data_IF_847131324278
#
_entry.id   IF_847131324278
#
_cell.length_a   1.000
_cell.length_b   1.000
_cell.length_c   1.000
_cell.angle_alpha   90.00
_cell.angle_beta   90.00
_cell.angle_gamma   90.00
#
_symmetry.space_group_name_H-M   'P 1'
#
loop_
_entity.id
_entity.type
_entity.pdbx_description
1 polymer ?
#
# COMPACT_ATOMS: atom_id res chain seq x y z
N UNK A 1 -7.47 -52.14 30.92
CA UNK A 1 -8.44 -50.49 31.17
C UNK A 1 -7.34 -49.78 30.65
N UNK A 2 -7.97 -49.47 29.25
CA UNK A 2 -6.97 -48.09 28.48
C UNK A 2 -8.13 -46.82 29.25
N UNK A 3 -6.92 -46.23 29.70
CA UNK A 3 -7.42 -44.75 29.57
C UNK A 3 -6.94 -44.00 28.43
N UNK A 4 -7.56 -43.82 27.08
CA UNK A 4 -7.33 -43.07 26.59
C UNK A 4 -8.23 -41.50 26.99
N UNK A 5 -7.28 -40.25 27.32
CA UNK A 5 -8.14 -39.24 27.29
C UNK A 5 -7.87 -38.41 25.74
N UNK A 6 -8.87 -38.59 25.22
CA UNK A 6 -8.45 -37.23 24.28
C UNK A 6 -8.58 -36.23 25.03
N UNK A 7 -6.77 -35.72 24.08
CA UNK A 7 -6.51 -34.03 24.40
C UNK A 7 -8.09 -33.46 23.22
N UNK A 8 -8.26 -32.94 23.65
CA UNK A 8 -9.18 -31.88 22.64
C UNK A 8 -8.31 -30.83 22.78
N UNK A 9 -8.24 -30.55 21.08
CA UNK A 9 -7.31 -29.90 20.91
C UNK A 9 -7.68 -27.77 21.50
N UNK A 10 -7.00 -27.48 21.78
CA UNK A 10 -7.12 -26.08 22.17
C UNK A 10 -8.57 -25.14 21.28
N UNK A 11 -9.41 -24.68 22.07
CA UNK A 11 -10.34 -23.70 21.43
C UNK A 11 -9.33 -22.62 20.90
N UNK A 12 -9.11 -22.61 19.54
CA UNK A 12 -8.69 -21.56 18.87
C UNK A 12 -9.98 -20.75 19.03
N UNK A 13 -10.11 -19.49 19.76
CA UNK A 13 -10.98 -18.41 20.33
C UNK A 13 -10.73 -17.82 18.50
N UNK A 14 -11.56 -17.26 18.24
CA UNK A 14 -11.72 -16.08 16.94
C UNK A 14 -10.35 -14.66 17.40
N UNK A 15 -9.55 -15.46 17.50
CA UNK A 15 -8.02 -14.47 17.03
C UNK A 15 -8.86 -14.00 15.90
N UNK A 16 -9.11 -12.22 16.08
CA UNK A 16 -9.21 -11.45 14.80
C UNK A 16 -8.02 -11.86 13.39
N UNK A 17 -8.53 -12.23 12.73
CA UNK A 17 -7.64 -13.27 11.60
C UNK A 17 -6.91 -11.25 11.33
N UNK A 18 -5.96 -10.95 11.57
CA UNK A 18 -5.45 -9.60 11.05
C UNK A 18 -5.55 -9.76 9.12
N UNK A 19 -6.37 -8.77 8.84
CA UNK A 19 -6.75 -8.90 7.39
C UNK A 19 -5.41 -8.11 6.97
N UNK A 20 -4.65 -9.13 6.10
CA UNK A 20 -3.32 -8.94 5.12
C UNK A 20 -3.35 -7.55 4.41
N UNK A 21 -2.68 -6.39 4.00
CA UNK A 21 -2.72 -5.25 3.45
C UNK A 21 -2.75 -5.91 1.74
N UNK A 22 -3.78 -5.12 1.54
CA UNK A 22 -3.97 -5.01 -0.08
C UNK A 22 -2.79 -4.91 -0.74
N UNK A 23 -2.01 -5.10 -1.54
CA UNK A 23 -0.81 -4.24 -1.80
C UNK A 23 -1.42 -4.64 -3.45
N UNK A 24 -1.53 -3.18 -4.59
CA UNK A 24 -1.64 -3.16 -5.54
C UNK A 24 -0.50 -2.63 -6.22
N UNK A 25 -0.04 -3.22 -7.67
CA UNK A 25 1.36 -3.09 -8.59
C UNK A 25 0.53 -2.77 -9.93
N UNK A 26 1.31 -1.46 -10.46
CA UNK A 26 0.47 -1.26 -11.71
C UNK A 26 2.50 -0.47 -12.46
N UNK A 27 2.62 -1.37 -13.54
CA UNK A 27 3.85 -1.12 -14.12
C UNK A 27 3.34 -0.61 -15.31
N UNK A 28 4.21 -0.64 -16.31
CA UNK A 28 4.43 0.22 -17.39
C UNK A 28 3.99 -0.92 -18.57
N UNK A 29 3.95 -2.27 -18.01
CA UNK A 29 3.82 -3.21 -19.14
C UNK A 29 3.24 -4.24 -18.24
N UNK A 30 1.73 -5.29 -18.95
CA UNK A 30 1.10 -6.44 -18.37
C UNK A 30 2.42 -6.76 -17.45
N UNK A 31 2.91 -7.51 -18.98
CA UNK A 31 3.82 -8.34 -18.39
C UNK A 31 4.83 -8.51 -16.84
N UNK A 32 5.26 -6.89 -17.14
CA UNK A 32 6.29 -6.73 -15.52
C UNK A 32 4.83 -6.29 -14.34
N UNK A 33 3.95 -6.08 -14.62
CA UNK A 33 3.01 -6.08 -13.37
C UNK A 33 2.40 -7.48 -12.85
N UNK A 34 2.05 -8.72 -13.39
CA UNK A 34 2.24 -9.84 -13.14
C UNK A 34 3.16 -10.19 -12.80
N UNK A 35 4.51 -10.09 -12.70
CA UNK A 35 5.90 -10.39 -12.39
C UNK A 35 6.13 -9.82 -10.77
N UNK A 36 5.29 -8.52 -10.71
CA UNK A 36 5.41 -7.79 -9.29
C UNK A 36 4.40 -8.26 -8.31
N UNK A 37 3.24 -8.51 -8.88
CA UNK A 37 2.18 -9.22 -8.42
C UNK A 37 2.25 -10.76 -7.96
N UNK A 38 3.07 -11.71 -8.89
CA UNK A 38 3.62 -12.93 -8.09
C UNK A 38 4.86 -12.69 -7.24
N UNK A 39 5.57 -11.59 -7.58
CA UNK A 39 6.97 -11.36 -6.87
C UNK A 39 5.97 -11.48 -5.11
N UNK A 40 5.01 -9.94 -5.28
CA UNK A 40 4.67 -9.57 -3.75
C UNK A 40 3.87 -10.82 -3.41
N UNK A 41 3.01 -11.80 -3.93
CA UNK A 41 2.48 -13.08 -3.51
C UNK A 41 3.56 -13.94 -3.02
N UNK A 42 4.78 -14.49 -3.13
CA UNK A 42 5.79 -15.16 -2.62
C UNK A 42 6.34 -14.14 -1.38
N UNK A 43 6.60 -12.87 -1.97
CA UNK A 43 7.32 -12.45 -0.39
C UNK A 43 6.54 -12.36 0.58
N UNK A 44 4.79 -12.60 0.59
CA UNK A 44 4.14 -12.98 1.51
C UNK A 44 4.22 -12.05 2.56
N UNK A 45 3.19 -11.39 3.23
CA UNK A 45 2.41 -10.57 3.82
C UNK A 45 1.49 -9.05 4.18
N UNK A 46 1.16 -9.57 2.45
CA UNK A 46 -0.06 -8.79 1.77
C UNK A 46 -1.21 -9.91 0.85
N UNK A 47 -1.83 -9.65 0.47
CA UNK A 47 -2.46 -10.05 -0.38
C UNK A 47 -2.62 -9.08 -2.03
N UNK A 48 -1.64 -9.73 -2.92
CA UNK A 48 -1.38 -8.78 -3.99
C UNK A 48 -2.27 -8.59 -5.25
N UNK A 49 -2.36 -7.53 -5.71
CA UNK A 49 -3.38 -7.32 -7.28
C UNK A 49 -2.65 -6.70 -8.01
N UNK A 50 -2.52 -7.22 -9.28
CA UNK A 50 -1.92 -6.51 -10.42
C UNK A 50 -2.98 -5.34 -11.23
N UNK A 51 -2.22 -4.28 -11.40
CA UNK A 51 -3.23 -3.73 -12.32
C UNK A 51 -2.95 -3.67 -13.57
N UNK A 52 -3.47 -3.96 -15.04
CA UNK A 52 -3.02 -4.37 -15.83
C UNK A 52 -2.91 -3.15 -16.73
N UNK A 53 -3.80 -2.24 -16.36
CA UNK A 53 -3.88 -0.68 -16.99
C UNK A 53 -3.00 0.27 -16.55
N UNK A 54 -2.24 1.41 -17.35
CA UNK A 54 -1.78 2.88 -16.88
C UNK A 54 -2.77 3.29 -17.01
N UNK A 55 -4.29 3.87 -17.53
CA UNK A 55 -4.71 4.63 -17.22
C UNK A 55 -5.63 4.83 -15.98
N UNK A 56 -5.60 6.76 -15.89
CA UNK A 56 -5.35 7.05 -13.87
C UNK A 56 -7.03 6.64 -13.75
N UNK A 57 -7.93 6.54 -14.84
CA UNK A 57 -9.62 5.49 -13.91
C UNK A 57 -9.70 4.66 -13.71
N UNK A 58 -9.27 3.68 -14.66
CA UNK A 58 -8.53 2.55 -14.31
C UNK A 58 -8.36 2.59 -13.24
N UNK A 59 -6.99 2.92 -12.96
CA UNK A 59 -6.37 2.27 -11.97
C UNK A 59 -6.92 3.16 -10.83
N UNK A 60 -7.76 4.00 -10.43
CA UNK A 60 -8.47 4.31 -9.66
C UNK A 60 -9.46 3.53 -9.23
N UNK A 61 -9.84 3.67 -10.13
CA UNK A 61 -11.71 2.77 -10.07
C UNK A 61 -10.72 0.89 -9.69
N UNK A 62 -9.89 0.02 -10.19
CA UNK A 62 -9.55 -1.28 -9.75
C UNK A 62 -9.10 -1.03 -8.18
N UNK A 63 -8.27 0.15 -7.58
CA UNK A 63 -7.39 0.49 -6.55
C UNK A 63 -8.86 0.24 -5.32
N UNK A 64 -9.94 1.17 -5.83
CA UNK A 64 -11.35 1.47 -4.94
C UNK A 64 -11.66 0.14 -4.94
N UNK A 65 -12.17 -0.58 -6.24
CA UNK A 65 -12.80 -1.64 -6.00
C UNK A 65 -12.46 -2.79 -5.29
N UNK A 66 -11.26 -3.14 -5.27
CA UNK A 66 -10.55 -3.91 -4.44
C UNK A 66 -9.80 -3.33 -3.26
N UNK A 67 -9.79 -2.19 -2.57
CA UNK A 67 -9.99 -1.49 -2.05
C UNK A 67 -8.30 -1.34 -0.94
N UNK A 68 -7.59 -1.06 -1.84
CA UNK A 68 -6.07 -0.99 -2.11
C UNK A 68 -5.40 -0.58 -0.77
N UNK A 69 -4.56 -1.10 -0.24
CA UNK A 69 -4.11 -0.35 0.70
C UNK A 69 -2.75 0.08 0.65
N UNK A 70 -2.43 -0.60 -0.30
CA UNK A 70 -0.41 0.47 -0.81
C UNK A 70 -0.67 -0.13 -2.13
N UNK A 71 -0.07 0.92 -3.09
CA UNK A 71 -0.29 0.89 -4.58
C UNK A 71 1.56 1.09 -4.63
N UNK A 72 1.97 0.75 -6.17
CA UNK A 72 3.23 0.75 -6.11
C UNK A 72 3.02 0.94 -7.88
N UNK A 73 3.76 2.14 -8.27
CA UNK A 73 3.13 2.20 -9.30
C UNK A 73 4.74 2.94 -10.18
N UNK A 74 5.20 2.21 -11.26
CA UNK A 74 6.12 2.77 -11.90
C UNK A 74 6.44 3.59 -12.51
N UNK A 75 7.30 4.28 -12.88
CA UNK A 75 7.26 5.45 -13.52
C UNK A 75 7.93 4.95 -15.35
N UNK A 76 7.40 5.24 -15.95
CA UNK A 76 7.99 4.92 -17.34
C UNK A 76 8.60 6.08 -18.15
N UNK A 77 10.23 5.81 -18.09
CA UNK A 77 11.38 6.81 -18.44
C UNK A 77 11.84 6.55 -20.05
N UNK A 78 11.19 5.35 -20.36
CA UNK A 78 11.64 5.38 -22.02
C UNK A 78 10.92 6.59 -22.69
N UNK A 79 10.57 7.36 -22.56
CA UNK A 79 10.24 8.14 -23.38
C UNK A 79 11.15 10.08 -23.08
N UNK A 80 11.79 9.65 -22.63
CA UNK A 80 13.14 10.71 -22.51
C UNK A 80 11.80 11.83 -20.68
N UNK A 81 13.15 12.49 -20.08
CA UNK A 81 12.71 13.86 -19.16
C UNK A 81 11.90 14.19 -19.36
N UNK A 82 10.28 14.04 -19.57
CA UNK A 82 9.40 15.17 -19.43
C UNK A 82 8.74 14.84 -17.61
N UNK A 83 9.03 16.18 -16.95
CA UNK A 83 7.96 16.47 -16.36
C UNK A 83 6.63 15.46 -16.05
N UNK A 84 5.83 15.42 -17.22
CA UNK A 84 4.88 14.96 -17.62
C UNK A 84 4.43 13.43 -16.84
N UNK A 85 5.33 12.39 -16.94
CA UNK A 85 5.75 11.45 -16.14
C UNK A 85 5.60 11.49 -14.61
N UNK A 86 6.28 12.02 -14.02
CA UNK A 86 6.17 12.29 -12.37
C UNK A 86 4.96 12.99 -11.90
N UNK A 87 4.90 13.76 -12.91
CA UNK A 87 3.00 14.43 -12.58
C UNK A 87 1.88 13.70 -12.78
N UNK A 88 1.84 12.82 -14.03
CA UNK A 88 0.65 11.94 -14.36
C UNK A 88 0.65 10.98 -12.93
N UNK A 89 1.75 10.16 -12.61
CA UNK A 89 1.83 9.18 -11.81
C UNK A 89 1.34 10.10 -10.04
N UNK A 90 1.59 11.35 -10.52
CA UNK A 90 0.95 11.65 -9.14
C UNK A 90 -0.40 11.81 -8.91
N UNK A 91 -0.77 12.69 -10.49
CA UNK A 91 -2.44 12.82 -10.45
C UNK A 91 -2.89 11.42 -9.95
N UNK A 92 -2.49 10.21 -10.79
CA UNK A 92 -3.09 9.05 -9.65
C UNK A 92 -3.00 8.79 -8.24
N UNK A 93 -1.75 9.13 -7.82
CA UNK A 93 -1.65 8.77 -6.55
C UNK A 93 -2.87 9.83 -5.93
N UNK A 94 -3.14 10.96 -5.98
CA UNK A 94 -3.82 12.32 -5.25
C UNK A 94 -5.17 11.85 -5.38
N UNK A 95 -5.88 11.02 -6.70
CA UNK A 95 -7.19 10.70 -7.37
C UNK A 95 -7.61 9.21 -6.12
N UNK A 96 -6.56 8.03 -6.37
CA UNK A 96 -6.72 6.70 -5.36
C UNK A 96 -7.02 7.71 -4.00
N UNK A 97 -6.13 8.46 -3.34
CA UNK A 97 -6.38 8.85 -1.84
C UNK A 97 -7.48 10.07 -2.02
N UNK A 98 -8.00 10.49 -3.03
CA UNK A 98 -9.21 10.84 -2.40
C UNK A 98 -10.45 10.32 -2.35
N UNK A 99 -10.21 8.73 -2.77
CA UNK A 99 -10.85 7.67 -2.74
C UNK A 99 -10.68 6.64 -1.81
N UNK A 100 -9.72 6.79 -1.45
CA UNK A 100 -8.72 5.69 -0.51
C UNK A 100 -8.00 6.18 0.45
N UNK A 101 -8.39 7.39 1.27
CA UNK A 101 -7.31 8.01 2.30
C UNK A 101 -6.45 7.28 2.79
N UNK A 102 -6.70 6.47 3.39
CA UNK A 102 -5.35 5.29 3.98
C UNK A 102 -4.69 4.65 3.13
N UNK A 103 -5.17 4.68 1.83
CA UNK A 103 -4.00 4.03 0.51
C UNK A 103 -2.27 4.67 0.67
N UNK A 104 -1.63 3.88 1.00
CA UNK A 104 0.20 4.46 0.80
C UNK A 104 0.12 4.52 -0.78
N UNK A 105 0.71 5.39 -1.21
CA UNK A 105 1.24 5.29 -3.05
C UNK A 105 3.13 5.73 -2.93
N UNK A 106 3.85 4.66 -3.29
CA UNK A 106 5.43 4.78 -3.90
C UNK A 106 5.33 4.56 -4.98
N UNK A 107 6.05 5.37 -5.67
CA UNK A 107 6.80 5.68 -6.86
C UNK A 107 8.15 4.91 -7.02
N UNK A 108 7.85 3.86 -8.50
CA UNK A 108 9.43 3.21 -8.38
C UNK A 108 10.03 3.33 -9.99
N UNK A 109 11.23 4.40 -10.04
CA UNK A 109 12.11 4.58 -11.07
C UNK A 109 13.19 4.09 -11.03
N UNK A 110 13.16 3.34 -12.36
CA UNK A 110 14.77 2.79 -13.13
C UNK A 110 16.00 3.69 -12.61
N UNK A 111 16.16 5.07 -13.06
CA UNK A 111 17.29 6.01 -12.69
C UNK A 111 17.17 6.73 -11.55
N UNK A 112 18.13 7.66 -11.20
CA UNK A 112 17.88 8.94 -10.31
C UNK A 112 18.81 9.74 -11.24
N UNK A 113 17.74 10.16 -12.58
CA UNK A 113 18.01 11.44 -12.74
C UNK A 113 18.19 12.93 -12.24
N UNK A 114 18.60 13.73 -11.39
CA UNK A 114 19.02 14.83 -10.95
C UNK A 114 17.37 15.66 -10.68
N UNK A 115 16.80 15.96 -11.85
CA UNK A 115 15.87 16.87 -12.05
C UNK A 115 14.63 15.70 -12.06
N UNK A 116 14.46 14.53 -12.11
CA UNK A 116 13.23 13.58 -11.65
C UNK A 116 13.45 13.58 -9.98
N UNK A 117 14.52 13.04 -9.32
CA UNK A 117 14.93 13.04 -7.92
C UNK A 117 14.29 14.00 -7.34
N UNK A 118 14.30 15.55 -7.74
CA UNK A 118 13.96 16.75 -7.45
C UNK A 118 12.43 16.93 -7.54
N UNK A 119 12.08 16.18 -8.77
CA UNK A 119 10.45 16.10 -9.07
C UNK A 119 9.83 15.10 -7.91
N UNK A 120 10.36 14.17 -7.65
CA UNK A 120 10.00 13.24 -6.64
C UNK A 120 9.95 13.75 -5.39
N UNK A 121 11.40 14.21 -4.73
CA UNK A 121 11.48 14.81 -3.47
C UNK A 121 10.18 15.63 -3.40
N UNK A 122 9.61 16.82 -3.86
CA UNK A 122 9.12 17.32 -3.69
C UNK A 122 7.68 16.58 -3.85
N UNK A 123 7.03 15.53 -4.42
CA UNK A 123 5.86 14.96 -4.67
C UNK A 123 5.98 14.73 -3.15
N UNK A 124 6.99 14.03 -2.37
CA UNK A 124 7.44 13.34 -0.91
C UNK A 124 7.09 14.35 -0.24
N UNK A 125 7.35 16.14 -0.43
CA UNK A 125 7.25 16.79 0.79
C UNK A 125 5.95 17.72 0.37
N UNK A 126 4.77 17.40 -0.34
CA UNK A 126 4.06 17.96 -1.04
C UNK A 126 2.46 16.76 -0.43
N UNK A 127 3.11 15.78 0.24
CA UNK A 127 2.71 14.76 0.84
C UNK A 127 1.39 14.29 -0.42
N UNK A 128 2.23 14.27 -1.77
CA UNK A 128 1.19 13.79 -2.88
C UNK A 128 1.54 11.97 -3.52
N UNK A 129 2.81 11.70 -2.36
CA UNK A 129 3.08 9.93 -2.67
C UNK A 129 3.42 10.28 -0.82
N UNK A 130 3.79 8.94 -0.97
CA UNK A 130 4.55 8.39 0.26
C UNK A 130 5.94 8.58 0.57
N UNK A 131 6.21 7.63 -0.46
CA UNK A 131 7.89 7.63 -0.91
C UNK A 131 8.48 7.07 -2.46
N UNK A 132 9.36 6.93 -2.47
CA UNK A 132 9.79 6.11 -4.09
C UNK A 132 10.91 5.27 -3.65
N UNK A 133 11.15 4.94 -4.62
CA UNK A 133 12.71 3.82 -4.70
C UNK A 133 13.62 3.84 -6.02
N UNK A 134 14.55 3.81 -6.03
CA UNK A 134 15.49 4.26 -7.30
C UNK A 134 16.27 2.77 -7.76
N UNK A 135 15.70 2.65 -8.63
CA UNK A 135 16.64 1.21 -9.18
C UNK A 135 15.79 0.30 -9.15
N UNK A 136 16.27 -1.22 -8.22
CA UNK A 136 15.86 -2.41 -8.01
C UNK A 136 15.17 -2.29 -6.68
N UNK A 137 13.81 -2.84 -6.45
CA UNK A 137 12.87 -2.74 -5.51
C UNK A 137 13.48 -4.19 -4.49
N UNK A 138 13.99 -3.46 -3.36
CA UNK A 138 14.01 -4.67 -2.35
C UNK A 138 13.45 -5.11 -1.86
N UNK A 139 13.32 -6.48 -1.35
CA UNK A 139 12.39 -6.94 -0.66
C UNK A 139 12.53 -6.36 0.89
N UNK A 140 13.56 -6.27 1.08
CA UNK A 140 13.06 -5.51 2.39
C UNK A 140 12.50 -4.03 3.17
N UNK A 141 12.88 -3.52 1.44
CA UNK A 141 11.78 -2.17 1.09
C UNK A 141 10.29 -2.45 1.79
N UNK A 142 9.78 -3.48 0.93
CA UNK A 142 8.46 -3.77 0.14
C UNK A 142 8.19 -4.06 1.88
N UNK A 143 8.83 -5.00 2.75
CA UNK A 143 8.58 -5.40 3.86
C UNK A 143 8.23 -4.68 4.93
N UNK A 144 9.19 -3.29 4.94
CA UNK A 144 8.89 -2.28 5.73
C UNK A 144 7.65 -1.01 5.45
N UNK A 145 7.72 -1.04 3.68
CA UNK A 145 6.18 -0.66 3.72
C UNK A 145 4.86 -1.30 3.80
N UNK A 146 5.16 -2.70 3.91
CA UNK A 146 3.80 -3.47 3.98
C UNK A 146 3.69 -3.00 6.36
N UNK A 147 4.76 -3.73 6.61
CA UNK A 147 4.74 -3.24 7.83
C UNK A 147 3.81 -1.99 8.52
N UNK A 148 4.50 -0.94 7.68
CA UNK A 148 3.88 0.50 8.17
C UNK A 148 2.64 0.55 7.53
N UNK A 149 2.12 0.45 6.48
CA UNK A 149 0.40 0.24 5.62
C UNK A 149 0.02 -0.82 7.01
N UNK A 150 0.36 -2.37 7.23
CA UNK A 150 -0.38 -2.80 8.20
C UNK A 150 -0.56 -1.80 9.70
N UNK A 151 0.33 -1.40 10.19
CA UNK A 151 0.48 -1.08 11.95
C UNK A 151 -0.67 0.31 11.27
N UNK A 152 -0.89 1.04 10.17
CA UNK A 152 -1.93 2.21 10.16
C UNK A 152 -2.83 1.39 10.08
N UNK A 153 -3.09 0.46 9.33
CA UNK A 153 -5.15 -0.26 9.49
C UNK A 153 -5.09 0.08 10.65
N UNK A 154 -4.28 -0.84 11.51
CA UNK A 154 -4.67 -1.49 12.64
C UNK A 154 -4.94 -0.21 13.43
N UNK A 155 -4.49 1.15 13.45
CA UNK A 155 -4.69 2.21 14.27
C UNK A 155 -5.95 2.76 13.81
N UNK A 156 -6.41 2.74 12.64
CA UNK A 156 -7.79 3.39 11.87
C UNK A 156 -9.00 2.03 12.58
N UNK A 157 -8.66 0.51 12.88
CA UNK A 157 -9.67 0.26 13.03
C UNK A 157 -9.98 0.00 14.92
N UNK A 158 -9.52 1.09 15.35
CA UNK A 158 -9.18 1.05 17.06
C UNK A 158 -10.52 2.20 17.03
N UNK A 159 -11.47 1.80 18.13
CA UNK A 159 -12.43 2.68 17.98
C UNK A 159 -12.08 3.96 19.01
N UNK A 160 -12.40 5.11 18.82
CA UNK A 160 -11.99 6.45 19.76
C UNK A 160 -11.81 6.16 21.43
N UNK A 161 -10.91 6.62 22.41
CA UNK A 161 -10.83 6.33 22.95
C UNK A 161 -12.49 7.00 23.91
N UNK A 162 -13.62 6.85 24.37
CA UNK A 162 -14.45 7.20 24.84
C UNK A 162 -13.52 8.43 25.91
N UNK A 163 -13.74 10.05 25.89
CA UNK A 163 -13.41 10.55 26.79
C UNK A 163 -14.87 10.90 27.41
N UNK A 164 -14.85 10.47 28.58
CA UNK A 164 -15.70 10.29 29.90
C UNK A 164 -16.27 11.77 30.15
N UNK A 165 -17.24 12.11 30.02
CA UNK A 165 -17.49 13.57 30.25
C UNK A 165 -17.14 13.44 31.76
N UNK A 166 -16.64 14.78 31.72
CA UNK A 166 -16.34 14.97 33.11
C UNK A 166 -17.41 15.33 34.00
N UNK A 167 -17.33 14.26 35.31
CA UNK A 167 -17.88 14.49 36.45
C UNK A 167 -18.56 16.00 36.83
N UNK A 168 -19.45 17.06 36.36
CA UNK A 168 -19.66 18.10 37.27
C UNK A 168 -19.90 17.87 38.36
N UNK A 169 -19.54 18.60 39.43
CA UNK A 169 -19.39 18.97 40.91
C UNK A 169 -20.45 19.68 40.62
N UNK A 170 -21.59 19.61 41.48
CA UNK A 170 -22.29 20.28 41.77
C UNK A 170 -21.82 20.65 43.18
N UNK A 171 -21.36 22.06 43.51
CA UNK A 171 -21.43 22.39 44.68
C UNK A 171 -22.78 23.38 44.97
#
# INVERSE_FOLDING_TARGET
MSLFRKREPPASGPGAEQALPRAAACFTTPAMTRRAADWLGNLGGCRPLGILSDDCDDVVWQCTAEKADLLLLELDFSNGVEDKDVSGRCDIAVEVRRKLPECRVYLLCEDGHPEKLAALDKAVELKLIDGYCIGDLSAQQVRTWLDETAKSMKTAASPPKNQEPGRRNKA
#
